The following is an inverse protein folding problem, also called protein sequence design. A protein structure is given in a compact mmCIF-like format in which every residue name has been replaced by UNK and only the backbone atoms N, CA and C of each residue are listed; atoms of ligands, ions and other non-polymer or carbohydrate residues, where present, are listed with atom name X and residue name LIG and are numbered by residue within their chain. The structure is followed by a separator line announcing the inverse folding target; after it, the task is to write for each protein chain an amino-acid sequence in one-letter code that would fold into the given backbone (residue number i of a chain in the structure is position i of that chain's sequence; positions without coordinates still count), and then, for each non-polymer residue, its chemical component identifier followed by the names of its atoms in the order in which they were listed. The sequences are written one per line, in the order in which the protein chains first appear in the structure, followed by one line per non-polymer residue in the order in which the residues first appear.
data_IF_772228565006
#
_entry.id   IF_772228565006
#
_cell.length_a   1.000
_cell.length_b   1.000
_cell.length_c   1.000
_cell.angle_alpha   90.00
_cell.angle_beta   90.00
_cell.angle_gamma   90.00
#
_symmetry.space_group_name_H-M   'P 1'
#
loop_
_entity.id
_entity.type
_entity.pdbx_description
1 polymer ?
#
# COMPACT_ATOMS: atom_id res chain seq x y z
N UNK A 1 -18.92 -3.05 6.69
CA UNK A 1 -19.05 -4.63 5.90
C UNK A 1 -19.40 -4.71 4.84
N UNK A 2 -18.98 -5.66 3.82
CA UNK A 2 -19.82 -5.68 2.22
C UNK A 2 -19.25 -4.95 1.13
N UNK A 3 -18.40 -3.96 1.44
CA UNK A 3 -17.79 -2.87 0.45
C UNK A 3 -16.53 -3.34 -0.04
N UNK A 4 -16.28 -2.70 -1.57
CA UNK A 4 -14.59 -3.05 -2.26
C UNK A 4 -13.92 -2.25 -1.23
N UNK A 5 -12.65 -2.67 -1.22
CA UNK A 5 -11.77 -2.07 0.11
C UNK A 5 -10.58 -1.45 -1.07
N UNK A 6 -9.91 -0.81 -1.22
CA UNK A 6 -8.54 -0.33 -2.27
C UNK A 6 -7.62 0.11 -0.89
N UNK A 7 -6.88 -1.16 -0.55
CA UNK A 7 -5.92 -0.65 0.46
C UNK A 7 -4.40 -0.71 -0.18
N UNK A 8 -3.51 0.86 0.31
CA UNK A 8 -2.30 0.93 -0.01
C UNK A 8 -1.36 0.66 1.23
N UNK A 9 -0.59 -0.28 1.06
CA UNK A 9 0.26 -0.44 2.16
C UNK A 9 1.82 -0.33 1.04
N UNK A 10 2.70 -0.29 2.39
CA UNK A 10 4.13 0.03 1.79
C UNK A 10 5.29 -1.46 1.80
N UNK A 11 5.11 -2.29 0.56
CA UNK A 11 6.16 -3.20 0.30
C UNK A 11 7.11 -2.66 -0.44
N UNK A 12 8.01 -2.40 -0.17
CA UNK A 12 9.09 -1.17 -0.96
C UNK A 12 10.09 -2.13 -0.43
N UNK A 13 10.01 -3.54 -0.51
CA UNK A 13 11.18 -4.29 0.69
C UNK A 13 12.46 -4.67 -0.67
N UNK A 14 13.67 -5.16 0.26
CA UNK A 14 14.82 -5.95 -0.96
C UNK A 14 14.05 -7.36 -1.41
N UNK A 15 14.32 -7.70 -2.60
CA UNK A 15 14.39 -8.44 -3.40
C UNK A 15 15.68 -9.14 -4.11
N UNK A 16 15.73 -10.11 -3.78
CA UNK A 16 17.05 -10.72 -4.50
C UNK A 16 16.72 -12.29 -4.78
N UNK A 17 16.72 -12.75 -6.14
CA UNK A 17 16.85 -14.17 -6.94
C UNK A 17 15.55 -14.77 -6.38
N UNK A 18 14.37 -13.91 -6.64
CA UNK A 18 12.98 -13.57 -6.83
C UNK A 18 12.49 -13.58 -5.20
N UNK A 19 13.38 -13.56 -4.47
CA UNK A 19 12.92 -14.23 -2.88
C UNK A 19 13.07 -12.45 -1.83
N UNK A 20 11.86 -12.28 -1.28
CA UNK A 20 12.10 -11.67 -0.24
C UNK A 20 12.62 -11.76 0.44
N UNK A 21 13.76 -10.58 0.75
CA UNK A 21 14.99 -10.85 2.00
C UNK A 21 14.89 -10.36 3.32
N UNK A 22 13.95 -9.40 3.45
CA UNK A 22 12.95 -9.00 4.69
C UNK A 22 11.38 -8.98 4.53
N UNK A 23 10.90 -9.19 5.03
CA UNK A 23 9.21 -9.83 5.05
C UNK A 23 8.49 -8.64 6.30
N UNK A 24 9.31 -8.12 7.20
CA UNK A 24 8.57 -7.34 8.31
C UNK A 24 7.80 -6.46 8.23
N UNK A 25 7.79 -5.44 7.13
CA UNK A 25 6.96 -4.51 6.39
C UNK A 25 5.56 -5.08 6.00
N UNK A 26 5.51 -6.41 5.62
CA UNK A 26 4.49 -7.54 5.44
C UNK A 26 3.93 -7.62 6.36
N UNK A 27 4.99 -8.23 7.49
CA UNK A 27 4.34 -9.36 8.45
C UNK A 27 3.00 -8.12 9.61
N UNK A 28 3.96 -6.45 9.52
CA UNK A 28 2.95 -5.69 10.08
C UNK A 28 2.26 -5.15 9.85
N UNK A 29 1.50 -5.10 8.35
CA UNK A 29 -0.11 -5.02 7.67
C UNK A 29 -0.42 -5.99 7.92
N UNK A 30 -0.48 -7.43 8.08
CA UNK A 30 -1.00 -8.44 8.07
C UNK A 30 -2.53 -8.29 9.10
N UNK A 31 -2.06 -7.54 9.99
CA UNK A 31 -3.54 -7.07 11.12
C UNK A 31 -4.47 -6.54 10.76
N UNK A 32 -4.27 -5.63 9.58
CA UNK A 32 -5.12 -4.53 8.60
C UNK A 32 -5.63 -5.45 7.42
N UNK A 33 -4.63 -6.27 6.82
CA UNK A 33 -5.19 -7.56 6.10
C UNK A 33 -6.30 -7.97 5.91
N UNK A 34 -5.78 -8.84 7.34
CA UNK A 34 -6.93 -10.03 8.05
C UNK A 34 -8.30 -9.28 8.01
N UNK A 35 -8.02 -8.33 8.69
CA UNK A 35 -9.30 -7.62 9.05
C UNK A 35 -10.38 -7.14 7.83
N UNK A 36 -9.44 -6.58 7.04
CA UNK A 36 -10.24 -5.95 5.83
C UNK A 36 -10.96 -7.32 5.00
N UNK A 37 -10.06 -8.62 5.06
CA UNK A 37 -10.55 -9.92 4.11
C UNK A 37 -11.44 -10.36 4.93
N UNK A 38 -11.97 -10.19 6.32
CA UNK A 38 -12.84 -11.10 6.92
C UNK A 38 -14.44 -9.98 6.64
N UNK A 39 -14.10 -8.71 6.51
CA UNK A 39 -15.25 -7.59 6.45
C UNK A 39 -16.01 -7.18 5.36
N UNK A 40 -14.54 -6.84 4.09
CA UNK A 40 -14.85 -6.63 2.94
C UNK A 40 -15.71 -7.52 2.17
N UNK A 41 -16.01 -6.44 0.88
CA UNK A 41 -16.56 -7.59 0.02
C UNK A 41 -15.37 -8.34 -1.04
N UNK A 42 -14.56 -7.34 -1.19
CA UNK A 42 -13.54 -7.68 -1.82
C UNK A 42 -12.19 -7.11 -1.64
N UNK A 43 -10.79 -7.10 -1.69
CA UNK A 43 -9.59 -6.00 -1.36
C UNK A 43 -8.95 -6.18 -2.40
N UNK A 44 -8.36 -5.05 -2.75
CA UNK A 44 -7.64 -4.15 -3.64
C UNK A 44 -6.30 -4.37 -3.38
N UNK A 45 -5.36 -4.53 -3.36
CA UNK A 45 -4.25 -4.28 -2.84
C UNK A 45 -2.96 -3.60 -3.49
N UNK A 46 -2.32 -1.92 -3.42
CA UNK A 46 -1.59 -1.27 -4.05
C UNK A 46 -0.26 -1.28 -2.98
N UNK A 47 0.92 -1.55 -3.49
CA UNK A 47 2.19 -0.84 -3.45
C UNK A 47 3.20 -0.48 -4.40
N UNK A 48 3.85 -0.08 -4.04
CA UNK A 48 5.10 0.24 -4.99
C UNK A 48 6.43 -0.27 -4.56
N UNK A 49 7.62 -0.66 -5.60
CA UNK A 49 8.65 -0.89 -5.51
C UNK A 49 9.74 -0.35 -5.68
N UNK A 50 10.63 0.34 -5.51
CA UNK A 50 11.83 1.21 -6.47
C UNK A 50 11.55 2.29 -6.83
N UNK A 51 12.09 2.69 -7.67
CA UNK A 51 11.90 3.65 -8.50
C UNK A 51 12.29 3.88 -10.13
N UNK A 52 10.81 2.72 -10.96
CA UNK A 52 11.01 2.58 -12.36
C UNK A 52 10.09 3.60 -13.19
N UNK A 53 10.96 3.50 -14.39
CA UNK A 53 10.03 4.12 -14.96
C UNK A 53 8.45 4.24 -15.21
N UNK A 54 8.03 5.27 -15.38
CA UNK A 54 6.23 5.08 -16.05
C UNK A 54 6.08 4.98 -17.20
N UNK A 55 6.24 3.74 -17.47
CA UNK A 55 6.10 3.68 -19.27
C UNK A 55 4.46 2.98 -19.44
N UNK A 56 3.75 2.18 -18.33
CA UNK A 56 2.97 1.55 -18.44
C UNK A 56 3.21 0.03 -18.19
N UNK A 57 4.36 -0.37 -19.31
CA UNK A 57 4.81 -1.45 -18.72
C UNK A 57 5.71 -2.26 -17.65
N UNK A 58 5.64 -3.61 -17.56
CA UNK A 58 6.05 -3.79 -16.48
C UNK A 58 7.54 -4.29 -16.81
N UNK A 59 8.62 -3.74 -15.52
CA UNK A 59 9.62 -4.02 -15.49
C UNK A 59 10.14 -4.57 -14.76
N UNK A 60 10.84 -5.94 -15.09
CA UNK A 60 10.73 -7.28 -14.13
C UNK A 60 11.58 -6.95 -12.69
N UNK A 61 12.60 -6.01 -13.30
CA UNK A 61 13.95 -5.80 -11.74
C UNK A 61 13.08 -5.22 -10.71
N UNK A 62 11.66 -4.54 -10.95
CA UNK A 62 10.91 -3.74 -10.19
C UNK A 62 9.58 -4.60 -9.81
N UNK A 63 9.50 -5.43 -10.41
CA UNK A 63 7.84 -6.56 -10.19
C UNK A 63 8.06 -6.87 -8.86
N UNK A 64 6.86 -6.29 -8.21
CA UNK A 64 5.73 -7.30 -7.28
C UNK A 64 5.77 -8.73 -7.17
N UNK A 65 5.54 -9.64 -8.34
CA UNK A 65 5.19 -10.87 -8.22
C UNK A 65 5.94 -11.30 -6.64
N UNK A 66 7.14 -11.51 -6.33
CA UNK A 66 7.92 -12.45 -5.18
C UNK A 66 7.32 -12.02 -4.12
N UNK A 67 6.61 -10.35 -4.59
CA UNK A 67 6.05 -10.08 -2.83
C UNK A 67 4.51 -10.33 -2.52
N UNK A 68 4.17 -10.37 -3.98
CA UNK A 68 2.74 -11.51 -3.99
C UNK A 68 2.52 -12.55 -3.43
N UNK A 69 3.59 -13.66 -4.15
CA UNK A 69 3.79 -14.95 -3.64
C UNK A 69 3.99 -15.00 -2.05
N UNK A 70 5.15 -14.46 -1.42
CA UNK A 70 5.07 -13.91 0.13
C UNK A 70 3.75 -13.60 0.93
N UNK A 71 3.32 -12.78 0.24
CA UNK A 71 1.76 -12.46 0.76
C UNK A 71 0.98 -13.78 0.92
N UNK A 72 0.86 -14.25 -0.10
CA UNK A 72 0.22 -15.76 -0.18
C UNK A 72 0.44 -16.44 0.83
N UNK A 73 1.48 -16.85 1.12
CA UNK A 73 2.55 -17.92 2.02
C UNK A 73 1.98 -17.20 3.34
N UNK A 74 2.02 -15.86 4.10
CA UNK A 74 1.62 -15.34 5.24
C UNK A 74 0.06 -15.74 5.33
N UNK A 75 -0.30 -15.09 4.32
CA UNK A 75 -2.13 -15.42 4.57
C UNK A 75 -2.45 -16.75 4.63
N UNK A 76 -1.93 -17.65 3.90
CA UNK A 76 -2.58 -19.08 3.29
C UNK A 76 -3.05 -19.26 2.81
N UNK A 77 -3.40 -18.12 1.25
CA UNK A 77 -4.83 -17.86 0.87
C UNK A 77 -3.80 -17.38 -0.57
N UNK A 78 -4.67 -17.32 -1.82
CA UNK A 78 -4.16 -17.21 -3.16
C UNK A 78 -4.17 -15.72 -3.31
N UNK A 79 -3.11 -14.99 -3.70
CA UNK A 79 -2.93 -13.41 -3.75
C UNK A 79 -2.42 -13.22 -4.94
N UNK A 80 -3.35 -13.20 -6.13
CA UNK A 80 -3.31 -12.88 -7.96
C UNK A 80 -2.80 -11.41 -7.95
N UNK A 81 -1.88 -11.41 -8.96
CA UNK A 81 -1.51 -10.44 -9.80
C UNK A 81 -2.78 -9.09 -11.03
N UNK A 82 -2.61 -8.54 -10.91
CA UNK A 82 -3.26 -7.64 -11.71
C UNK A 82 -1.85 -7.05 -12.71
N UNK A 83 -1.52 -7.46 -13.70
CA UNK A 83 -0.61 -6.87 -14.44
C UNK A 83 -1.22 -5.32 -14.90
N UNK A 84 -2.37 -5.16 -15.44
CA UNK A 84 -3.15 -3.84 -15.75
C UNK A 84 -3.91 -3.40 -14.62
N UNK A 85 -4.80 -2.14 -14.97
CA UNK A 85 -5.58 -1.55 -14.09
C UNK A 85 -7.13 -2.54 -13.78
N UNK A 86 -7.47 -2.52 -15.23
CA UNK A 86 -8.19 -3.73 -15.51
C UNK A 86 -8.54 -4.59 -15.38
N UNK A 87 -7.35 -5.38 -15.03
CA UNK A 87 -7.27 -6.88 -14.17
C UNK A 87 -8.03 -6.50 -13.18
N UNK A 88 -7.83 -5.16 -11.84
CA UNK A 88 -8.63 -5.40 -11.00
C UNK A 88 -10.10 -5.68 -10.71
N UNK A 89 -10.85 -5.70 -11.90
CA UNK A 89 -12.18 -5.71 -11.89
C UNK A 89 -12.60 -7.51 -11.66
N UNK A 90 -11.59 -8.47 -11.92
CA UNK A 90 -11.67 -9.62 -11.46
C UNK A 90 -12.92 -10.30 -10.47
N UNK A 91 -13.81 -11.06 -10.36
CA UNK A 91 -14.57 -11.68 -9.45
C UNK A 91 -13.07 -12.54 -7.89
N UNK A 92 -12.18 -11.48 -7.90
CA UNK A 92 -11.76 -11.96 -6.72
C UNK A 92 -12.11 -11.80 -5.11
N UNK A 93 -11.84 -12.32 -4.43
CA UNK A 93 -11.59 -11.87 -3.35
C UNK A 93 -10.29 -10.95 -2.37
N UNK A 94 -9.25 -11.00 -2.88
CA UNK A 94 -8.06 -10.14 -2.97
C UNK A 94 -6.86 -10.25 -4.11
N UNK A 95 -6.50 -9.25 -4.44
CA UNK A 95 -6.06 -9.31 -5.64
C UNK A 95 -5.30 -8.17 -5.56
N UNK A 96 -4.01 -8.25 -6.31
CA UNK A 96 -2.44 -7.19 -5.38
C UNK A 96 -2.26 -6.36 -7.30
N UNK A 97 -2.41 -5.22 -7.12
CA UNK A 97 -1.99 -4.71 -8.75
C UNK A 97 -0.52 -4.66 -8.54
N UNK A 98 0.00 -4.89 -9.64
CA UNK A 98 1.64 -4.85 -10.27
C UNK A 98 1.43 -2.98 -9.67
N UNK A 99 3.71 -3.30 -9.11
CA UNK A 99 3.99 -2.34 -9.22
C UNK A 99 3.43 -0.88 -9.19
N UNK A 100 2.78 -0.16 -9.02
CA UNK A 100 1.69 1.31 -9.18
C UNK A 100 2.53 2.18 -9.62
N UNK A 101 4.28 2.08 -9.84
CA UNK A 101 4.89 2.95 -10.44
C UNK A 101 5.23 2.73 -11.83
N UNK A 102 4.64 2.26 -12.44
CA UNK A 102 4.69 1.67 -13.63
C UNK A 102 3.64 2.71 -14.18
N UNK A 103 2.85 2.70 -13.46
CA UNK A 103 1.60 3.45 -14.18
C UNK A 103 1.75 4.76 -13.82
N UNK A 104 1.36 5.78 -15.31
CA UNK A 104 1.66 6.84 -16.00
C UNK A 104 0.98 7.83 -14.74
N UNK A 105 1.57 9.02 -14.48
CA UNK A 105 0.80 9.74 -13.64
C UNK A 105 0.89 9.39 -12.09
N UNK A 106 1.33 8.61 -11.58
CA UNK A 106 1.42 7.89 -9.83
C UNK A 106 2.44 9.31 -9.49
N UNK A 107 3.33 9.52 -9.80
CA UNK A 107 4.68 10.50 -9.54
C UNK A 107 3.85 11.64 -9.04
N UNK A 108 3.13 11.98 -10.74
CA UNK A 108 2.59 13.66 -10.58
C UNK A 108 1.27 13.91 -9.83
N UNK A 109 0.62 12.55 -9.15
CA UNK A 109 -0.24 13.08 -8.53
C UNK A 109 -1.68 13.05 -9.95
N UNK A 110 -1.82 12.27 -10.84
CA UNK A 110 -2.53 12.53 -11.84
C UNK A 110 -3.77 12.22 -11.58
N UNK A 111 -4.84 13.21 -11.79
CA UNK A 111 -6.49 12.90 -11.39
C UNK A 111 -7.06 12.00 -12.21
N UNK A 112 -6.29 11.51 -13.41
CA UNK A 112 -6.87 10.28 -14.30
C UNK A 112 -6.20 9.38 -13.12
N UNK A 113 -5.31 8.83 -13.28
CA UNK A 113 -4.69 7.84 -12.21
C UNK A 113 -5.64 7.70 -11.07
N UNK A 114 -5.64 8.74 -10.39
CA UNK A 114 -6.34 9.27 -9.25
C UNK A 114 -8.44 8.24 -9.57
N UNK A 115 -8.68 8.96 -10.28
CA UNK A 115 -10.08 8.55 -10.29
C UNK A 115 -10.12 7.29 -11.04
N UNK A 116 -9.57 6.46 -12.17
CA UNK A 116 -9.21 5.16 -12.27
C UNK A 116 -9.25 3.93 -11.13
N UNK A 117 -7.99 4.76 -10.34
CA UNK A 117 -8.01 3.58 -8.80
C UNK A 117 -9.48 3.64 -7.89
N UNK A 118 -9.77 4.90 -8.12
CA UNK A 118 -10.95 5.10 -7.14
C UNK A 118 -12.14 4.03 -7.38
N UNK A 119 -12.01 3.97 -8.48
CA UNK A 119 -13.47 3.15 -9.23
C UNK A 119 -13.04 1.72 -8.73
N UNK A 120 -12.57 1.29 -8.33
CA UNK A 120 -11.97 -0.22 -7.44
C UNK A 120 -12.31 -0.37 -6.02
N UNK A 121 -12.66 1.07 -5.29
CA UNK A 121 -12.70 0.57 -4.02
C UNK A 121 -13.51 1.65 -3.77
N UNK A 122 -14.97 0.84 -2.85
CA UNK A 122 -15.93 2.08 -2.04
C UNK A 122 -15.45 2.87 -0.92
N UNK A 123 -14.22 2.03 -0.39
CA UNK A 123 -13.31 2.85 0.40
C UNK A 123 -11.81 2.53 0.46
N UNK A 124 -11.76 3.52 0.27
CA UNK A 124 -9.77 3.73 0.29
C UNK A 124 -9.18 3.35 1.77
N UNK A 125 -8.43 2.96 2.36
CA UNK A 125 -7.58 2.53 3.25
C UNK A 125 -6.29 2.52 3.07
N UNK A 126 -5.47 3.94 3.56
CA UNK A 126 -4.05 3.81 3.87
C UNK A 126 -3.36 3.23 5.04
N UNK A 127 -2.32 2.24 4.80
CA UNK A 127 -1.71 1.69 5.33
C UNK A 127 -0.10 1.55 4.88
N UNK A 128 0.12 2.95 4.46
CA UNK A 128 1.76 2.78 4.06
C UNK A 128 1.70 4.42 4.85
N UNK A 129 2.42 4.56 6.27
CA UNK A 129 3.02 5.75 7.08
C UNK A 129 4.31 6.26 6.47
N UNK A 130 5.22 5.55 5.72
CA UNK A 130 6.52 6.36 5.00
C UNK A 130 6.44 6.43 3.96
N UNK A 131 4.86 6.39 3.52
CA UNK A 131 5.04 7.41 1.94
C UNK A 131 3.37 8.29 2.35
N UNK A 132 3.22 8.32 3.30
CA UNK A 132 1.66 9.41 3.64
C UNK A 132 1.99 10.55 3.07
N UNK A 133 3.41 11.43 3.59
CA UNK A 133 3.97 12.33 3.15
C UNK A 133 3.97 12.77 1.89
N UNK A 134 4.08 12.00 0.60
CA UNK A 134 4.29 12.19 -1.28
C UNK A 134 2.67 12.26 -1.44
N UNK A 135 2.61 12.81 -2.25
CA UNK A 135 1.78 13.85 -2.82
C UNK A 135 1.78 12.57 -4.14
N UNK A 136 1.03 11.84 -4.27
CA UNK A 136 0.59 11.04 -5.26
C UNK A 136 -0.32 10.47 -5.74
N UNK A 137 -0.90 9.89 -6.55
CA UNK A 137 -1.88 9.58 -7.40
C UNK A 137 -2.76 8.42 -6.12
N UNK A 138 -1.94 6.98 -5.72
CA UNK A 138 -2.46 6.26 -5.33
C UNK A 138 -2.04 6.44 -3.39
N UNK A 139 -1.54 8.20 -2.90
CA UNK A 139 -1.38 8.25 -1.64
C UNK A 139 -2.01 9.23 -1.34
N UNK A 140 -2.60 10.18 -2.13
CA UNK A 140 -3.17 11.33 -2.24
C UNK A 140 -4.17 11.63 -2.83
N UNK A 141 -4.29 11.51 -4.27
CA UNK A 141 -5.21 11.95 -5.05
C UNK A 141 -6.68 10.80 -5.12
N UNK A 142 -6.30 9.32 -5.09
CA UNK A 142 -7.05 8.57 -4.95
C UNK A 142 -8.60 8.77 -3.64
N UNK A 143 -7.94 9.97 -2.95
CA UNK A 143 -8.45 9.99 -1.72
C UNK A 143 -10.30 10.65 -2.52
N UNK A 144 -9.49 11.54 -2.95
CA UNK A 144 -10.60 12.44 -3.49
C UNK A 144 -11.36 11.99 -4.11
N UNK A 145 -11.23 10.43 -4.77
CA UNK A 145 -12.38 9.89 -5.59
C UNK A 145 -12.76 8.30 -5.30
N UNK A 146 -12.97 8.43 -3.71
CA UNK A 146 -13.98 7.72 -3.33
C UNK A 146 -14.79 8.05 -2.19
N UNK A 147 -15.90 7.13 -2.18
CA UNK A 147 -17.06 7.74 -0.72
C UNK A 147 -16.56 7.78 0.17
N UNK A 148 -15.36 6.47 0.78
CA UNK A 148 -14.84 7.08 1.95
C UNK A 148 -13.17 6.80 2.28
N UNK A 149 -12.64 7.48 2.90
CA UNK A 149 -10.90 7.20 2.98
C UNK A 149 -10.87 6.89 4.69
N UNK A 150 -10.22 6.35 4.98
CA UNK A 150 -9.22 5.68 5.98
C UNK A 150 -8.27 5.45 6.26
N UNK A 151 -7.76 5.09 7.70
CA UNK A 151 -6.22 4.67 8.02
C UNK A 151 -6.09 3.26 8.09
N UNK A 152 -5.09 2.02 8.03
CA UNK A 152 -5.07 1.03 8.22
C UNK A 152 -4.36 1.11 9.94
N UNK A 153 -4.40 0.01 10.54
CA UNK A 153 -3.89 -0.55 11.94
C UNK A 153 -2.29 -0.21 11.82
N UNK A 154 -1.58 -0.21 11.16
CA UNK A 154 -0.05 0.38 10.68
C UNK A 154 0.41 1.64 11.30
N UNK A 155 -0.99 2.22 10.44
CA UNK A 155 -0.92 4.04 10.27
C UNK A 155 -1.15 4.28 11.72
N UNK A 156 -2.30 4.02 12.24
CA UNK A 156 -2.94 4.51 13.44
C UNK A 156 -1.91 4.34 14.80
N UNK A 157 -1.25 3.39 14.55
CA UNK A 157 -0.30 2.99 15.20
C UNK A 157 0.82 4.13 15.65
N UNK A 158 1.08 4.03 14.08
CA UNK A 158 2.23 5.17 13.81
C UNK A 158 1.75 6.60 14.69
N UNK A 159 0.43 7.24 14.11
CA UNK A 159 -0.16 8.72 14.39
C UNK A 159 -0.11 8.42 16.32
N UNK A 160 -0.77 7.10 16.84
CA UNK A 160 -0.35 7.38 18.26
C UNK A 160 0.59 7.35 19.06
N UNK A 161 1.24 7.00 18.51
CA UNK A 161 3.19 7.11 18.82
C UNK A 161 3.23 8.23 18.95
N UNK A 162 3.22 9.29 17.57
CA UNK A 162 3.23 10.49 17.34
C UNK A 162 2.24 11.35 18.33
N UNK A 163 1.55 11.03 18.29
CA UNK A 163 0.64 11.76 19.58
C UNK A 163 0.80 12.00 21.04
N UNK A 164 1.68 10.88 21.27
CA UNK A 164 2.17 10.84 22.54
C UNK A 164 3.68 11.46 22.69
N UNK A 165 4.25 11.54 21.33
CA UNK A 165 5.38 12.82 21.59
C UNK A 165 5.26 13.92 21.61
N UNK A 166 4.20 14.54 20.74
CA UNK A 166 3.87 15.87 20.13
C UNK A 166 2.47 16.37 21.45
N UNK A 167 1.96 15.84 21.79
CA UNK A 167 0.80 16.39 22.69
C UNK A 167 1.04 16.04 23.80
N UNK A 168 1.79 16.61 24.70
CA UNK A 168 1.97 16.07 26.09
C UNK A 168 3.38 15.46 26.57
N UNK A 169 4.75 15.74 26.16
CA UNK A 169 5.73 14.51 26.43
C UNK A 169 5.87 14.38 27.38
N UNK A 170 5.83 13.12 27.90
CA UNK A 170 6.39 12.73 29.40
C UNK A 170 8.01 13.66 29.40
N UNK A 171 8.03 14.01 30.73
CA UNK A 171 9.69 14.40 30.46
C UNK A 171 10.69 14.08 31.54
N UNK A 172 11.78 13.38 31.12
CA UNK A 172 12.27 13.91 30.24
C UNK A 172 12.33 13.29 28.87
N UNK A 173 12.24 14.07 27.57
CA UNK A 173 11.98 13.67 26.48
C UNK A 173 13.31 13.77 25.50
N UNK A 174 14.00 12.91 24.98
CA UNK A 174 15.11 13.34 24.69
C UNK A 174 15.20 12.57 22.98
N UNK A 175 15.87 13.35 22.51
CA UNK A 175 15.45 13.42 20.81
C UNK A 175 16.60 12.49 20.20
N UNK A 176 16.77 11.26 19.62
CA UNK A 176 18.18 11.41 18.58
C UNK A 176 18.19 11.44 17.46
N UNK A 177 18.99 12.32 16.54
CA UNK A 177 18.77 12.02 14.92
C UNK A 177 20.10 11.86 14.56
N UNK A 178 19.70 10.52 13.89
CA UNK A 178 20.81 9.76 13.06
C UNK A 178 20.67 9.24 11.92
N UNK A 179 21.75 9.17 10.84
CA UNK A 179 21.20 8.32 9.57
C UNK A 179 22.47 8.96 8.52
N UNK A 180 21.96 8.18 7.27
CA UNK A 180 23.26 8.13 6.28
C UNK A 180 22.86 9.48 5.53
N UNK A 181 21.72 10.30 5.71
CA UNK A 181 20.97 11.85 5.21
C UNK A 181 20.54 12.38 6.23
N UNK A 182 21.79 13.31 6.78
CA UNK A 182 21.09 14.33 7.82
C UNK A 182 21.26 15.35 7.25
#
# INVERSE_FOLDING_TARGET
EGKRVLLRVDFNIPIRDEEVLNDERMVRALPTIKHLLEKAKSLRIITHRGRPKETGEVQPEFSIKPIAKRLSQLLDIPVPIADSLDDLEQDKKIIMLENIRFFQGEKENSTNLSKTLGNYGDVYIMDAFGTAHRKQASTFGVIDSVAEAGVGFLVEDELEALKKILVNPKKPLIGIIGGSKI
#
